data_IF_109417284282
#
_entry.id   IF_109417284282
#
_cell.length_a   1.000
_cell.length_b   1.000
_cell.length_c   1.000
_cell.angle_alpha   90.00
_cell.angle_beta   90.00
_cell.angle_gamma   90.00
#
_symmetry.space_group_name_H-M   'P 1'
#
loop_
_entity.id
_entity.type
_entity.pdbx_description
1 polymer ?
#
# COMPACT_ATOMS: atom_id res chain seq x y z
N UNK A 1 10.44 12.03 -17.23
CA UNK A 1 9.11 12.24 -16.60
C UNK A 1 8.13 10.71 -16.47
N UNK A 2 8.44 10.08 -14.81
CA UNK A 2 7.69 8.86 -14.60
C UNK A 2 6.92 8.83 -12.98
N UNK A 3 6.36 10.05 -13.28
CA UNK A 3 5.47 10.02 -12.20
C UNK A 3 3.78 10.11 -12.73
N UNK A 4 4.05 9.38 -13.58
CA UNK A 4 2.18 9.31 -14.37
C UNK A 4 1.35 8.45 -13.43
N UNK A 5 2.00 8.00 -12.90
CA UNK A 5 1.16 7.07 -11.69
C UNK A 5 0.57 7.71 -10.45
N UNK A 6 -0.14 8.58 -10.56
CA UNK A 6 -0.99 9.30 -9.84
C UNK A 6 -1.21 8.35 -8.41
N UNK A 7 -0.75 7.83 -8.24
CA UNK A 7 -1.01 6.74 -7.10
C UNK A 7 -0.69 6.81 -5.96
N UNK A 8 0.78 7.89 -6.08
CA UNK A 8 1.42 7.92 -4.49
C UNK A 8 1.15 9.56 -3.86
N UNK A 9 0.66 9.74 -2.70
CA UNK A 9 0.56 11.42 -1.97
C UNK A 9 0.92 11.16 -1.16
N UNK A 10 2.25 12.80 -0.98
CA UNK A 10 2.58 12.76 0.25
C UNK A 10 1.80 13.12 1.08
N UNK A 11 1.95 12.78 2.59
CA UNK A 11 1.26 13.41 3.96
C UNK A 11 2.10 13.77 4.86
N UNK A 12 1.56 14.86 5.52
CA UNK A 12 2.33 15.45 6.28
C UNK A 12 1.24 15.33 7.89
N UNK A 13 1.40 14.79 8.98
CA UNK A 13 1.01 14.83 10.13
C UNK A 13 1.64 15.03 11.09
N UNK A 14 1.35 15.09 12.34
CA UNK A 14 1.82 15.69 13.35
C UNK A 14 1.32 15.21 14.79
N UNK A 15 2.17 14.30 15.08
CA UNK A 15 2.25 13.62 16.04
C UNK A 15 2.77 13.56 17.28
N UNK A 16 2.16 13.85 18.59
CA UNK A 16 2.84 14.05 19.86
C UNK A 16 4.21 15.56 19.35
N UNK A 17 3.93 16.45 18.73
CA UNK A 17 4.37 17.30 18.75
C UNK A 17 5.86 17.28 17.96
N UNK A 18 5.98 15.81 17.36
CA UNK A 18 7.05 15.76 15.61
C UNK A 18 6.06 15.59 14.61
N UNK A 19 6.62 16.52 13.21
CA UNK A 19 6.20 16.00 12.33
C UNK A 19 6.47 15.02 11.26
N UNK A 20 5.68 13.98 11.51
CA UNK A 20 6.19 12.67 10.50
C UNK A 20 5.04 12.74 8.86
N UNK A 21 6.18 12.55 8.26
CA UNK A 21 6.02 12.74 6.96
C UNK A 21 5.60 11.07 6.77
N UNK A 22 4.69 10.79 5.88
CA UNK A 22 4.71 9.71 4.93
C UNK A 22 3.90 9.59 3.60
N UNK A 23 4.09 8.83 2.69
CA UNK A 23 3.42 8.57 1.32
C UNK A 23 2.11 7.51 1.76
N UNK A 24 1.29 8.14 0.78
CA UNK A 24 -0.05 6.97 0.70
C UNK A 24 -0.09 6.60 -0.89
N UNK A 25 0.38 5.35 -0.75
CA UNK A 25 0.23 4.48 -1.97
C UNK A 25 -1.37 3.77 -2.51
N UNK A 26 -1.81 4.02 -3.29
CA UNK A 26 -3.36 3.56 -3.72
C UNK A 26 -2.95 2.16 -4.73
N UNK A 27 -3.43 1.36 -3.87
CA UNK A 27 -3.32 -0.02 -4.81
C UNK A 27 -5.03 0.24 -5.44
N UNK A 28 -6.01 0.90 -5.15
CA UNK A 28 -7.34 0.26 -5.97
C UNK A 28 -6.74 -0.10 -7.54
N UNK A 29 -6.51 0.55 -8.43
CA UNK A 29 -5.72 0.10 -9.84
C UNK A 29 -5.18 -1.43 -9.81
N UNK A 30 -3.74 -1.68 -9.12
CA UNK A 30 -3.86 -3.10 -8.72
C UNK A 30 -4.46 -4.11 -8.37
N UNK A 31 -4.99 -3.55 -7.18
CA UNK A 31 -5.88 -4.62 -6.54
C UNK A 31 -7.12 -5.00 -7.82
N UNK A 32 -7.71 -4.30 -8.54
CA UNK A 32 -8.68 -3.81 -9.56
C UNK A 32 -8.24 -5.02 -10.52
N UNK A 33 -6.96 -5.47 -11.10
CA UNK A 33 -6.27 -5.68 -12.61
C UNK A 33 -6.11 -6.92 -11.62
N UNK A 34 -4.89 -7.08 -10.62
CA UNK A 34 -5.10 -8.84 -9.76
C UNK A 34 -6.42 -8.96 -9.60
N UNK A 35 -7.35 -8.84 -9.02
CA UNK A 35 -8.39 -9.36 -8.59
C UNK A 35 -9.59 -9.41 -9.46
N UNK A 36 -9.44 -9.73 -10.78
CA UNK A 36 -10.43 -9.83 -11.93
C UNK A 36 -11.48 -8.27 -11.39
N UNK A 37 -11.44 -7.38 -10.99
CA UNK A 37 -12.26 -6.58 -10.18
C UNK A 37 -13.29 -6.96 -9.63
N UNK A 38 -13.20 -7.89 -8.81
CA UNK A 38 -13.89 -8.44 -7.70
C UNK A 38 -13.17 -7.71 -6.41
N UNK A 39 -12.24 -6.76 -6.12
CA UNK A 39 -11.89 -5.89 -5.34
C UNK A 39 -11.56 -4.81 -6.21
N UNK A 40 -11.13 -3.51 -5.36
CA UNK A 40 -10.96 -1.97 -6.34
C UNK A 40 -12.18 -1.15 -6.66
N UNK A 41 -12.72 -1.43 -5.47
CA UNK A 41 -14.19 -0.35 -5.37
C UNK A 41 -15.02 -0.48 -4.36
N UNK A 42 -15.35 0.84 -4.00
CA UNK A 42 -15.70 0.98 -2.32
C UNK A 42 -15.14 1.48 -1.48
N UNK A 43 -15.64 1.39 0.05
CA UNK A 43 -14.60 1.68 1.14
C UNK A 43 -12.93 1.58 0.94
N UNK A 44 -12.15 2.56 1.27
CA UNK A 44 -10.37 2.45 1.09
C UNK A 44 -10.38 2.25 2.80
N UNK A 45 -9.11 1.36 2.75
CA UNK A 45 -8.70 1.10 4.06
C UNK A 45 -7.29 1.22 4.32
N UNK A 46 -6.28 1.74 5.19
CA UNK A 46 -5.04 1.56 5.27
C UNK A 46 -4.61 0.03 5.41
N UNK A 47 -4.04 -0.48 4.64
CA UNK A 47 -3.27 -2.22 4.97
C UNK A 47 -2.66 -1.86 6.17
N UNK A 48 -2.44 -2.49 6.96
CA UNK A 48 -2.03 -2.77 8.03
C UNK A 48 -0.44 -3.07 7.90
N UNK A 49 0.83 -2.44 6.93
CA UNK A 49 1.76 -2.41 6.46
C UNK A 49 2.57 -1.54 6.54
N UNK A 50 3.65 -1.76 7.49
CA UNK A 50 4.52 -0.65 7.94
C UNK A 50 6.08 -1.32 7.23
N UNK A 51 6.37 -1.63 5.98
CA UNK A 51 7.26 -2.49 5.24
C UNK A 51 7.91 -1.98 4.23
N UNK A 52 7.01 -0.63 3.54
CA UNK A 52 7.74 -0.03 2.89
C UNK A 52 8.33 1.42 3.30
N UNK A 53 9.30 1.32 2.37
CA UNK A 53 10.05 3.23 2.50
C UNK A 53 10.17 3.28 1.13
N UNK A 54 9.87 5.19 0.97
CA UNK A 54 10.28 5.50 -0.34
C UNK A 54 11.71 6.55 0.18
N UNK A 55 12.03 6.52 -0.63
CA UNK A 55 13.21 8.01 -0.58
C UNK A 55 12.67 9.12 -0.96
N UNK A 56 12.50 9.81 -0.08
CA UNK A 56 11.95 11.71 -1.14
C UNK A 56 13.08 12.35 -1.85
N UNK A 57 12.80 12.22 -2.72
CA UNK A 57 13.65 13.12 -3.86
C UNK A 57 13.51 14.68 -3.56
N UNK A 58 12.89 14.85 -2.44
CA UNK A 58 12.57 16.72 -2.01
C UNK A 58 13.75 16.89 -0.69
N UNK A 59 13.06 16.00 -0.30
CA UNK A 59 13.98 15.93 1.30
C UNK A 59 15.63 14.88 1.47
N UNK A 60 15.37 14.44 0.77
CA UNK A 60 16.45 13.52 1.17
C UNK A 60 16.41 12.23 2.12
N UNK A 61 14.70 12.39 2.34
CA UNK A 61 14.59 11.28 3.64
C UNK A 61 13.73 9.88 3.46
N UNK A 62 13.97 8.93 4.47
CA UNK A 62 13.54 7.73 4.03
C UNK A 62 12.15 7.82 4.74
N UNK A 63 10.56 7.96 4.09
CA UNK A 63 9.25 7.78 4.68
C UNK A 63 9.01 6.71 4.27
N UNK A 64 8.26 6.63 5.26
CA UNK A 64 7.41 5.44 5.38
C UNK A 64 6.23 5.64 4.58
N UNK A 65 5.79 4.27 3.41
CA UNK A 65 4.70 4.20 2.76
C UNK A 65 3.62 3.18 3.26
N UNK A 66 2.53 4.19 3.51
CA UNK A 66 1.34 3.48 3.72
C UNK A 66 1.03 2.75 2.19
N UNK A 67 0.38 2.02 2.42
CA UNK A 67 -0.61 1.24 1.31
C UNK A 67 -1.94 1.21 1.58
N UNK A 68 -3.06 2.45 0.21
CA UNK A 68 -4.08 1.96 0.43
C UNK A 68 -4.85 1.25 -0.07
N UNK A 69 -5.96 0.48 0.24
CA UNK A 69 -6.44 -0.70 -0.37
C UNK A 69 -8.03 -0.82 -0.38
N UNK A 70 -8.54 -1.40 -0.99
CA UNK A 70 -10.43 -1.70 -0.39
C UNK A 70 -10.70 -2.11 0.96
N UNK A 71 -11.65 -1.82 1.85
CA UNK A 71 -11.40 -2.25 2.58
C UNK A 71 -11.85 -3.86 2.96
N UNK A 72 -12.89 -4.12 1.60
CA UNK A 72 -12.63 -5.60 1.25
C UNK A 72 -11.49 -6.45 1.70
N UNK A 73 -10.92 -6.28 0.98
CA UNK A 73 -9.50 -7.10 0.34
C UNK A 73 -9.20 -7.39 2.13
N UNK A 74 -8.69 -5.87 2.76
CA UNK A 74 -8.21 -5.92 4.79
C UNK A 74 -9.51 -7.05 4.97
N UNK A 75 -10.40 -6.85 4.96
CA UNK A 75 -11.62 -7.49 5.49
C UNK A 75 -11.37 -8.87 5.01
N UNK A 76 -11.08 -9.20 3.84
CA UNK A 76 -11.05 -10.49 3.45
C UNK A 76 -9.67 -11.03 4.06
N UNK A 77 -8.49 -10.42 4.07
CA UNK A 77 -7.38 -10.85 5.12
C UNK A 77 -7.52 -11.82 6.26
N UNK A 78 -8.42 -10.55 6.71
CA UNK A 78 -8.85 -10.66 8.38
C UNK A 78 -9.67 -11.64 8.19
N UNK A 79 -10.32 -12.33 7.37
CA UNK A 79 -12.11 -13.40 7.37
C UNK A 79 -11.11 -14.55 8.11
N UNK A 80 -12.43 -15.18 8.80
CA UNK A 80 -12.18 -16.53 9.59
C UNK A 80 -12.11 -17.37 8.44
N UNK A 81 -12.22 -17.11 7.39
CA UNK A 81 -12.29 -18.31 6.45
C UNK A 81 -11.52 -18.29 5.65
N UNK A 82 -10.45 -19.59 6.02
CA UNK A 82 -8.74 -19.44 5.06
C UNK A 82 -9.12 -20.08 3.97
N UNK A 83 -10.02 -20.00 3.08
CA UNK A 83 -9.80 -19.65 1.59
C UNK A 83 -9.96 -18.56 1.11
N UNK A 84 -10.46 -17.63 1.95
CA UNK A 84 -10.94 -16.10 1.25
C UNK A 84 -9.17 -15.26 1.76
N UNK A 85 -9.53 -15.84 3.15
CA UNK A 85 -7.74 -14.86 3.73
C UNK A 85 -6.57 -15.11 2.67
N UNK A 86 -6.88 -16.83 2.19
CA UNK A 86 -5.55 -17.02 1.49
C UNK A 86 -5.41 -16.21 -0.11
N UNK A 87 -6.57 -16.07 -0.56
CA UNK A 87 -6.54 -15.64 -1.99
C UNK A 87 -6.52 -14.07 -2.04
N UNK A 88 -6.79 -13.21 -0.93
CA UNK A 88 -6.80 -12.10 -0.57
C UNK A 88 -5.31 -12.05 -0.12
N UNK A 89 -4.43 -12.17 0.13
CA UNK A 89 -3.32 -12.16 0.97
C UNK A 89 -2.32 -12.70 -0.50
N UNK A 90 -2.88 -13.58 -1.10
CA UNK A 90 -2.01 -13.86 -2.43
C UNK A 90 -2.30 -12.71 -3.50
N UNK A 91 -3.54 -12.13 -3.79
CA UNK A 91 -3.96 -10.99 -4.78
C UNK A 91 -2.95 -9.53 -4.13
N UNK A 92 -2.86 -9.44 -2.24
CA UNK A 92 -2.38 -8.58 -1.96
C UNK A 92 -0.80 -9.16 -1.74
N UNK A 93 -0.21 -9.63 -1.86
CA UNK A 93 1.19 -10.19 -2.10
C UNK A 93 1.73 -9.96 -3.36
N UNK A 94 0.90 -10.48 -4.54
CA UNK A 94 1.32 -9.77 -5.92
C UNK A 94 1.04 -8.19 -6.17
N UNK A 95 0.88 -7.46 -5.43
CA UNK A 95 0.46 -5.62 -5.20
C UNK A 95 1.72 -5.54 -4.41
N UNK A 96 2.18 -6.19 -3.40
CA UNK A 96 3.42 -5.60 -3.07
C UNK A 96 4.76 -6.15 -3.73
N UNK A 97 4.86 -7.06 -4.82
CA UNK A 97 5.94 -7.25 -5.48
C UNK A 97 5.79 -6.44 -6.95
N UNK A 98 4.58 -5.66 -7.10
CA UNK A 98 4.75 -4.80 -8.41
C UNK A 98 5.39 -3.27 -7.78
N UNK A 99 5.00 -3.48 -6.34
CA UNK A 99 5.55 -2.22 -5.84
C UNK A 99 6.91 -2.26 -5.55
N UNK A 100 7.53 -3.04 -5.45
CA UNK A 100 8.91 -3.99 -4.66
C UNK A 100 9.50 -3.52 -6.48
N UNK A 101 8.95 -3.82 -8.01
CA UNK A 101 9.53 -3.23 -8.91
C UNK A 101 9.35 -2.07 -9.44
N UNK A 102 8.46 -1.32 -8.57
CA UNK A 102 8.53 0.33 -9.25
C UNK A 102 9.17 0.77 -8.51
N UNK A 103 10.38 0.68 -7.11
CA UNK A 103 11.59 1.36 -6.85
C UNK A 103 11.20 1.84 -5.25
N UNK A 104 10.25 0.96 -4.75
CA UNK A 104 9.38 0.78 -3.38
C UNK A 104 10.72 0.23 -2.79
N UNK A 105 11.24 0.71 -1.58
CA UNK A 105 12.43 0.00 -0.52
C UNK A 105 11.47 -0.70 -0.04
N UNK A 106 11.39 -2.06 0.28
CA UNK A 106 11.26 -2.78 1.64
C UNK A 106 12.24 -2.88 2.68
N UNK A 107 11.97 -2.34 3.75
CA UNK A 107 12.83 -2.21 5.31
C UNK A 107 12.41 -3.44 6.16
N UNK A 108 11.60 -4.08 6.35
CA UNK A 108 11.46 -5.18 7.12
C UNK A 108 11.72 -6.79 5.86
N UNK A 109 13.00 -6.78 5.53
CA UNK A 109 13.78 -8.23 4.96
C UNK A 109 13.16 -9.20 5.79
N UNK A 110 12.00 -10.13 6.20
CA UNK A 110 11.90 -10.92 6.67
C UNK A 110 12.70 -12.06 6.56
#
# INVERSE_FOLDING_TARGET
>A
MLFDDINVTKRVTITNGKKYNFFIYDLYSLEKELSNKKFGKGDSAIAPNDEFKMLDEETDEMLDVKLRCSKRIVNAMESLDPEESKASKKIFKKCLKELEKRDLVRTKKK
#
